data_IF_375388716434
#
_entry.id   IF_375388716434
#
_cell.length_a   1.000
_cell.length_b   1.000
_cell.length_c   1.000
_cell.angle_alpha   90.00
_cell.angle_beta   90.00
_cell.angle_gamma   90.00
#
_symmetry.space_group_name_H-M   'P 1'
#
loop_
_entity.id
_entity.type
_entity.pdbx_description
1 polymer ?
#
# COMPACT_ATOMS: atom_id res chain seq x y z
N UNK A 1 -21.85 -5.83 -30.15
CA UNK A 1 -20.32 -5.49 -30.17
C UNK A 1 -19.73 -6.79 -28.85
N UNK A 2 -18.62 -6.98 -29.15
CA UNK A 2 -18.15 -8.52 -28.43
C UNK A 2 -17.41 -7.93 -27.57
N UNK A 3 -17.87 -7.35 -26.46
CA UNK A 3 -16.78 -7.02 -24.90
C UNK A 3 -15.26 -7.82 -25.71
N UNK A 4 -14.20 -7.42 -25.80
CA UNK A 4 -13.02 -8.01 -26.06
C UNK A 4 -12.81 -8.23 -24.63
N UNK A 5 -13.23 -9.40 -24.15
CA UNK A 5 -12.49 -10.35 -22.77
C UNK A 5 -10.82 -9.92 -22.61
N UNK A 6 -10.94 -9.06 -21.24
CA UNK A 6 -9.12 -8.58 -21.14
C UNK A 6 -8.32 -10.08 -21.39
N UNK A 7 -7.54 -10.05 -22.76
CA UNK A 7 -6.31 -10.84 -22.39
C UNK A 7 -6.02 -11.38 -21.20
N UNK A 8 -6.24 -10.71 -20.12
CA UNK A 8 -5.48 -11.36 -18.70
C UNK A 8 -3.96 -10.35 -18.68
N UNK A 9 -2.78 -10.00 -19.49
CA UNK A 9 -1.90 -9.62 -19.71
C UNK A 9 -2.09 -8.07 -19.23
N UNK A 10 -1.19 -7.81 -18.48
CA UNK A 10 -1.14 -6.57 -17.84
C UNK A 10 0.26 -5.98 -18.01
N UNK A 11 0.63 -4.62 -18.55
CA UNK A 11 1.63 -4.34 -18.68
C UNK A 11 2.40 -3.93 -17.40
N UNK A 12 3.50 -3.74 -17.26
CA UNK A 12 4.29 -3.22 -15.89
C UNK A 12 4.09 -2.06 -15.66
N UNK A 13 3.51 -1.21 -17.04
CA UNK A 13 3.14 0.28 -16.20
C UNK A 13 2.20 0.34 -16.00
N UNK A 14 1.01 -0.52 -16.58
CA UNK A 14 -0.24 -0.43 -16.13
C UNK A 14 -0.51 -0.76 -14.66
N UNK A 15 0.03 -2.08 -14.54
CA UNK A 15 0.14 -2.27 -13.08
C UNK A 15 0.74 -1.72 -12.31
N UNK A 16 1.83 -0.93 -12.40
CA UNK A 16 2.05 0.15 -11.53
C UNK A 16 0.91 1.21 -11.29
N UNK A 17 0.76 2.00 -12.64
CA UNK A 17 -0.90 2.46 -12.19
C UNK A 17 -1.72 2.39 -11.19
N UNK A 18 -2.04 0.89 -11.00
CA UNK A 18 -3.21 0.21 -10.43
C UNK A 18 -2.54 -0.05 -9.33
N UNK A 19 -1.07 0.21 -8.74
CA UNK A 19 -0.35 -0.29 -7.11
C UNK A 19 -0.37 0.99 -6.77
N UNK A 20 -0.41 2.29 -7.37
CA UNK A 20 -0.24 3.70 -6.63
C UNK A 20 -1.88 4.14 -6.24
N UNK A 21 -2.67 3.89 -7.21
CA UNK A 21 -4.00 4.06 -6.89
C UNK A 21 -4.56 3.22 -5.80
N UNK A 22 -4.25 1.81 -6.00
CA UNK A 22 -4.35 0.92 -4.76
C UNK A 22 -3.82 1.16 -3.66
N UNK A 23 -2.32 1.57 -3.51
CA UNK A 23 -2.00 2.41 -1.98
C UNK A 23 -2.73 3.41 -1.31
N UNK A 24 -2.97 4.73 -2.19
CA UNK A 24 -4.26 5.27 -1.71
C UNK A 24 -4.99 5.19 -0.91
N UNK A 25 -5.85 3.95 -1.56
CA UNK A 25 -7.31 3.68 -1.11
C UNK A 25 -6.72 3.00 0.59
N UNK A 26 -5.54 2.52 0.30
CA UNK A 26 -5.39 1.42 1.34
C UNK A 26 -4.72 2.43 2.61
N UNK A 27 -3.91 3.32 2.44
CA UNK A 27 -4.05 4.82 3.46
C UNK A 27 -4.86 5.47 3.88
N UNK A 28 -6.13 5.64 2.94
CA UNK A 28 -7.28 6.36 3.31
C UNK A 28 -8.27 5.32 4.21
N UNK A 29 -7.99 4.13 4.07
CA UNK A 29 -9.04 3.24 4.23
C UNK A 29 -8.65 2.50 6.25
N UNK A 30 -7.18 2.62 5.73
CA UNK A 30 -6.38 2.32 7.00
C UNK A 30 -6.80 3.11 8.32
N UNK A 31 -6.50 4.53 7.94
CA UNK A 31 -6.82 5.66 8.75
C UNK A 31 -8.26 6.45 9.20
N UNK A 32 -8.62 5.58 8.09
CA UNK A 32 -10.18 5.92 8.13
C UNK A 32 -10.67 5.01 9.03
N UNK A 33 -10.23 3.81 9.34
CA UNK A 33 -10.96 2.88 10.22
C UNK A 33 -10.37 2.66 11.59
N UNK A 34 -9.08 2.83 11.70
CA UNK A 34 -8.30 3.14 13.19
C UNK A 34 -8.81 4.61 13.53
N UNK A 35 -8.58 5.85 13.05
CA UNK A 35 -8.81 6.72 13.73
C UNK A 35 -10.04 6.81 14.59
N UNK A 36 -11.46 6.81 13.91
CA UNK A 36 -12.52 6.96 13.92
C UNK A 36 -13.14 6.00 14.85
N UNK A 37 -12.17 5.24 15.75
CA UNK A 37 -12.85 4.05 16.75
C UNK A 37 -12.74 5.03 18.07
N UNK A 38 -13.47 5.63 18.62
CA UNK A 38 -13.56 6.47 20.16
C UNK A 38 -12.73 5.24 21.06
N UNK A 39 -12.03 4.20 20.76
CA UNK A 39 -11.29 3.00 21.77
C UNK A 39 -10.09 3.32 21.50
N UNK A 40 -9.42 3.91 20.65
CA UNK A 40 -8.13 3.80 19.84
C UNK A 40 -7.40 5.15 20.08
N UNK A 41 -7.79 5.49 21.63
CA UNK A 41 -6.59 6.82 22.09
C UNK A 41 -4.95 6.56 21.77
N UNK A 42 -5.10 5.24 21.69
CA UNK A 42 -3.55 4.67 21.58
C UNK A 42 -3.61 3.82 20.68
N UNK A 43 -4.18 3.76 19.59
CA UNK A 43 -3.54 3.02 18.02
C UNK A 43 -2.39 3.68 17.69
N UNK A 44 -1.13 3.12 18.01
CA UNK A 44 0.10 3.30 17.73
C UNK A 44 0.32 3.74 15.88
N UNK A 45 0.81 4.79 16.24
CA UNK A 45 0.98 4.99 14.34
C UNK A 45 1.49 3.26 13.76
N UNK A 46 2.37 2.86 14.57
CA UNK A 46 2.75 1.82 14.00
C UNK A 46 1.75 0.55 13.96
N UNK A 47 0.92 0.08 14.82
CA UNK A 47 0.07 -0.38 13.83
C UNK A 47 -0.66 0.07 12.49
N UNK A 48 -0.98 0.80 12.25
CA UNK A 48 -1.70 1.49 11.13
C UNK A 48 -0.70 1.68 10.16
N UNK A 49 0.61 1.61 10.61
CA UNK A 49 1.74 1.65 9.20
C UNK A 49 1.74 0.14 9.05
N UNK A 50 2.01 -0.96 9.62
CA UNK A 50 2.30 -2.49 9.79
C UNK A 50 0.66 -2.76 8.53
N UNK A 51 -0.28 -2.39 9.02
CA UNK A 51 -1.67 -2.52 8.15
C UNK A 51 -1.28 -2.45 7.21
N UNK A 52 -0.90 -1.36 7.21
CA UNK A 52 -0.28 -0.84 5.18
C UNK A 52 0.45 -1.26 4.27
N UNK A 53 1.32 -1.28 5.25
CA UNK A 53 2.53 -2.47 4.77
C UNK A 53 2.58 -3.57 4.25
N UNK A 54 1.75 -4.49 5.13
CA UNK A 54 1.34 -5.94 5.06
C UNK A 54 0.32 -6.24 3.96
N UNK A 55 -0.85 -4.86 3.73
CA UNK A 55 -1.57 -5.09 2.41
C UNK A 55 -1.08 -4.84 1.35
N UNK A 56 0.24 -4.16 1.47
CA UNK A 56 0.62 -3.66 -0.25
C UNK A 56 1.46 -4.53 -0.54
N UNK A 57 2.55 -5.33 0.82
CA UNK A 57 3.46 -5.95 0.70
C UNK A 57 2.27 -7.65 -0.43
N UNK A 58 0.91 -7.62 0.02
CA UNK A 58 0.63 -8.92 -0.02
C UNK A 58 -0.37 -8.59 -2.01
N UNK A 59 -0.16 -7.43 -2.05
CA UNK A 59 -0.95 -7.03 -3.21
C UNK A 59 0.46 -7.52 -4.04
N UNK A 60 1.72 -6.76 -3.66
CA UNK A 60 2.91 -7.09 -4.91
C UNK A 60 3.46 -8.66 -4.77
N UNK A 61 3.09 -9.58 -3.84
CA UNK A 61 3.52 -10.55 -3.80
C UNK A 61 4.82 -11.00 -3.31
N UNK A 62 5.29 -9.71 -2.38
CA UNK A 62 6.57 -10.17 -1.62
C UNK A 62 6.91 -10.62 -0.43
N UNK A 63 8.27 -11.39 -0.55
CA UNK A 63 8.29 -11.20 0.57
C UNK A 63 8.83 -10.19 1.49
N UNK A 64 8.32 -10.20 2.93
CA UNK A 64 8.69 -8.92 3.81
C UNK A 64 10.30 -8.35 3.36
N UNK A 65 11.55 -9.02 2.94
CA UNK A 65 12.65 -8.42 3.37
C UNK A 65 12.58 -7.69 1.57
N UNK A 66 11.85 -8.35 0.65
CA UNK A 66 12.29 -8.00 -0.75
C UNK A 66 11.08 -6.51 -0.73
N UNK A 67 9.88 -6.73 -0.38
CA UNK A 67 9.13 -5.46 -0.12
C UNK A 67 9.42 -4.37 0.19
N UNK A 68 10.76 -4.23 1.82
CA UNK A 68 11.29 -3.48 2.68
C UNK A 68 12.24 -2.75 1.62
N UNK A 69 13.61 -3.71 0.98
CA UNK A 69 14.30 -3.57 -0.12
C UNK A 69 13.28 -2.81 -1.60
N UNK A 70 11.92 -3.27 -1.69
CA UNK A 70 11.47 -2.48 -3.14
C UNK A 70 10.66 -1.03 -2.60
N UNK A 71 10.15 -0.87 -1.23
CA UNK A 71 10.03 0.42 -0.65
C UNK A 71 11.04 1.83 -0.70
N UNK A 72 12.35 0.89 -0.21
CA UNK A 72 13.66 2.27 -0.53
C UNK A 72 13.70 2.46 -1.35
N UNK A 73 13.91 1.51 -2.98
CA UNK A 73 13.89 2.07 -4.20
C UNK A 73 12.56 2.91 -4.68
N UNK A 74 11.70 2.52 -4.76
CA UNK A 74 10.41 3.19 -4.97
C UNK A 74 9.51 4.33 -4.23
N UNK A 75 10.51 5.63 -4.26
CA UNK A 75 10.15 6.70 -3.67
C UNK A 75 8.60 7.15 -3.86
N UNK A 76 7.97 6.94 -5.13
CA UNK A 76 6.63 7.70 -5.41
C UNK A 76 5.65 6.69 -4.53
N UNK A 77 5.42 5.32 -4.36
CA UNK A 77 4.96 4.68 -3.40
C UNK A 77 5.19 4.79 -1.86
N UNK A 78 6.36 5.28 -1.65
CA UNK A 78 6.61 5.54 0.03
C UNK A 78 6.19 7.07 0.37
N UNK A 79 6.26 7.95 -0.29
CA UNK A 79 5.58 9.33 -0.59
C UNK A 79 3.88 9.36 -0.30
N UNK A 80 3.55 8.35 -1.06
CA UNK A 80 1.79 7.65 -1.14
C UNK A 80 1.62 7.09 0.37
N UNK A 81 2.01 6.26 0.35
CA UNK A 81 2.25 5.56 1.87
C UNK A 81 2.20 6.27 3.22
N UNK A 82 2.70 7.83 3.33
CA UNK A 82 3.35 8.56 3.97
C UNK A 82 3.57 7.81 5.56
N UNK A 83 4.32 7.14 5.65
CA UNK A 83 5.02 6.25 6.94
C UNK A 83 5.54 6.87 7.95
N UNK A 84 5.38 7.18 9.03
CA UNK A 84 6.22 7.94 9.90
C UNK A 84 7.32 7.56 10.74
N UNK A 85 6.82 6.29 11.19
CA UNK A 85 7.78 5.31 11.62
C UNK A 85 9.01 4.66 10.70
N UNK A 86 8.65 4.12 9.23
CA UNK A 86 9.27 3.90 8.60
C UNK A 86 10.50 4.66 7.46
N UNK A 87 10.05 6.03 8.16
CA UNK A 87 11.04 6.85 7.33
C UNK A 87 12.67 7.02 7.19
N UNK A 88 13.10 6.62 8.78
CA UNK A 88 14.53 6.17 9.01
C UNK A 88 15.50 5.05 8.07
N UNK A 89 15.37 4.48 6.93
CA UNK A 89 16.17 3.82 6.59
C UNK A 89 17.72 4.43 5.82
#
# INVERSE_FOLDING_TARGET
MKETLNSGEMEEDEFWFVALEFAEVVVERARGMFKTKETCDECDDYIIEYYIVEIMRFFFGFSSILFYAFLRDHRELRDILKLKVLKSF
#
